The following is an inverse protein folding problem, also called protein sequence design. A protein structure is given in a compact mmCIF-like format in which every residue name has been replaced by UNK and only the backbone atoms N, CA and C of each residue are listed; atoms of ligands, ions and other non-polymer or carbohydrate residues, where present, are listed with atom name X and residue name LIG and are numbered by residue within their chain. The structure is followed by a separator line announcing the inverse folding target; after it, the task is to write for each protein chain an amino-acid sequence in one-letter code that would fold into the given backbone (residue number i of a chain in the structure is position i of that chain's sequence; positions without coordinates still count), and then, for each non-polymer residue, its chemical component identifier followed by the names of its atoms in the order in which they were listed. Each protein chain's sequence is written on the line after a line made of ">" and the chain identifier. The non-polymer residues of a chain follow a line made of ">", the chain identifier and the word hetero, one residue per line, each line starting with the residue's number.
data_IF_797860793948
#
_entry.id   IF_797860793948
#
_cell.length_a   1.000
_cell.length_b   1.000
_cell.length_c   1.000
_cell.angle_alpha   90.00
_cell.angle_beta   90.00
_cell.angle_gamma   90.00
#
_symmetry.space_group_name_H-M   'P 1'
#
loop_
_entity.id
_entity.type
_entity.pdbx_description
1 polymer ?
#
# COMPACT_ATOMS: atom_id res chain seq x y z
N UNK A 1 -39.58 38.70 1.77
CA UNK A 1 -40.03 39.04 0.62
C UNK A 1 -40.30 37.67 -0.37
N UNK A 2 -41.69 37.48 -0.62
CA UNK A 2 -42.14 36.55 -1.79
C UNK A 2 -41.76 35.32 -2.16
N UNK A 3 -42.54 34.77 -1.84
CA UNK A 3 -43.41 34.10 -2.28
C UNK A 3 -43.78 33.84 -3.98
N UNK A 4 -43.41 32.24 -4.30
CA UNK A 4 -44.89 32.18 -5.46
C UNK A 4 -45.15 30.42 -5.43
N UNK A 5 -46.26 30.18 -5.08
CA UNK A 5 -46.77 28.84 -5.48
C UNK A 5 -47.20 28.76 -6.78
N UNK A 6 -46.83 27.31 -7.35
CA UNK A 6 -48.22 27.44 -8.66
C UNK A 6 -49.01 25.60 -8.20
N UNK A 7 -49.85 25.88 -7.69
CA UNK A 7 -51.67 25.16 -8.39
C UNK A 7 -51.33 23.83 -8.97
N UNK A 8 -51.76 22.89 -8.48
CA UNK A 8 -51.98 21.73 -9.11
C UNK A 8 -53.83 21.53 -8.80
N UNK A 9 -54.62 21.90 -9.86
CA UNK A 9 -55.63 21.88 -10.25
C UNK A 9 -56.18 20.54 -10.71
N UNK A 10 -57.02 19.77 -9.73
CA UNK A 10 -57.62 18.81 -9.90
C UNK A 10 -59.18 18.74 -10.28
N UNK A 11 -59.31 18.25 -11.38
CA UNK A 11 -60.52 18.51 -12.08
C UNK A 11 -61.30 16.86 -11.59
N UNK A 12 -62.28 17.56 -11.06
CA UNK A 12 -63.50 16.32 -10.54
C UNK A 12 -64.27 16.22 -11.89
N UNK A 13 -64.43 15.38 -12.55
CA UNK A 13 -65.52 15.09 -13.53
C UNK A 13 -66.32 14.11 -12.99
N UNK A 14 -67.32 14.71 -12.96
CA UNK A 14 -68.54 13.69 -11.98
C UNK A 14 -69.62 12.80 -13.47
N UNK A 15 -69.43 11.62 -13.30
CA UNK A 15 -70.02 10.95 -14.10
C UNK A 15 -71.27 9.81 -13.72
N UNK A 16 -72.54 10.38 -13.72
CA UNK A 16 -73.86 9.56 -13.17
C UNK A 16 -74.10 8.76 -14.22
N UNK A 17 -74.59 7.92 -14.18
CA UNK A 17 -75.68 6.71 -14.87
C UNK A 17 -74.86 5.53 -15.70
N UNK A 18 -75.31 4.12 -15.34
CA UNK A 18 -75.36 2.93 -16.29
C UNK A 18 -74.43 2.01 -15.88
N UNK A 19 -74.65 1.06 -15.93
CA UNK A 19 -74.15 -0.24 -15.25
C UNK A 19 -73.71 -1.03 -17.01
N UNK A 20 -72.46 -1.25 -16.79
CA UNK A 20 -71.89 -2.44 -17.97
C UNK A 20 -70.25 -2.44 -16.78
N UNK A 21 -70.40 -3.70 -16.27
CA UNK A 21 -69.35 -4.46 -15.75
C UNK A 21 -68.09 -4.46 -16.83
N UNK A 22 -66.77 -3.71 -16.85
CA UNK A 22 -65.45 -4.24 -17.44
C UNK A 22 -65.07 -4.44 -16.46
N UNK A 23 -64.95 -5.94 -16.53
CA UNK A 23 -63.38 -6.57 -15.87
C UNK A 23 -62.17 -6.25 -16.33
N UNK A 24 -61.75 -5.12 -16.10
CA UNK A 24 -60.66 -4.38 -16.19
C UNK A 24 -59.61 -5.69 -15.28
N UNK A 25 -58.83 -6.31 -16.28
CA UNK A 25 -57.58 -7.35 -15.75
C UNK A 25 -56.62 -6.52 -15.70
N UNK A 26 -56.15 -6.03 -14.55
CA UNK A 26 -54.91 -5.38 -13.85
C UNK A 26 -54.17 -6.48 -14.16
N UNK A 27 -52.96 -6.13 -15.19
CA UNK A 27 -51.91 -7.20 -15.72
C UNK A 27 -50.81 -5.94 -14.86
N UNK A 28 -50.14 -6.31 -13.55
CA UNK A 28 -49.24 -5.79 -13.12
C UNK A 28 -47.99 -6.22 -13.48
N UNK A 29 -47.56 -6.06 -15.08
CA UNK A 29 -46.05 -6.28 -15.52
C UNK A 29 -45.10 -4.94 -14.88
N UNK A 30 -44.98 -5.03 -13.79
CA UNK A 30 -44.05 -3.92 -13.08
C UNK A 30 -42.09 -4.75 -13.33
N UNK A 31 -41.38 -4.21 -14.50
CA UNK A 31 -40.45 -4.82 -14.49
C UNK A 31 -39.76 -4.43 -13.42
N UNK A 32 -39.49 -6.10 -12.60
CA UNK A 32 -38.36 -5.52 -11.34
C UNK A 32 -37.10 -5.83 -12.10
N UNK A 33 -36.66 -4.32 -11.95
CA UNK A 33 -35.45 -3.93 -12.39
C UNK A 33 -34.39 -5.09 -11.25
N UNK A 34 -33.87 -6.39 -11.83
CA UNK A 34 -32.99 -7.11 -10.99
C UNK A 34 -31.67 -6.30 -10.70
N UNK A 35 -31.90 -5.32 -10.09
CA UNK A 35 -30.31 -4.27 -9.86
C UNK A 35 -29.21 -5.67 -8.86
N UNK A 36 -29.08 -6.96 -8.76
CA UNK A 36 -28.19 -7.64 -8.17
C UNK A 36 -27.19 -7.20 -9.63
N UNK A 37 -26.38 -6.16 -8.73
CA UNK A 37 -24.97 -5.74 -9.43
C UNK A 37 -24.18 -7.28 -8.72
N UNK A 38 -24.45 -8.00 -9.59
CA UNK A 38 -22.70 -9.00 -9.08
C UNK A 38 -21.62 -8.17 -9.05
N UNK A 39 -22.02 -8.15 -7.85
CA UNK A 39 -20.21 -8.03 -7.13
C UNK A 39 -19.26 -8.88 -7.80
N UNK A 40 -18.78 -8.92 -9.07
CA UNK A 40 -17.80 -10.01 -9.07
C UNK A 40 -16.48 -10.03 -8.62
N UNK A 41 -16.42 -10.77 -7.81
CA UNK A 41 -14.78 -10.99 -6.62
C UNK A 41 -14.34 -9.98 -7.78
N UNK A 42 -13.74 -9.28 -7.15
CA UNK A 42 -12.67 -8.62 -7.83
C UNK A 42 -11.24 -9.65 -8.06
N UNK A 43 -11.00 -10.62 -8.91
CA UNK A 43 -10.33 -11.40 -8.72
C UNK A 43 -8.76 -10.78 -8.19
N UNK A 44 -8.14 -11.23 -7.49
CA UNK A 44 -7.21 -10.90 -6.79
C UNK A 44 -6.10 -10.48 -8.09
N UNK A 45 -5.68 -9.57 -8.93
CA UNK A 45 -4.36 -9.30 -9.63
C UNK A 45 -3.57 -9.36 -9.32
N UNK A 46 -2.83 -10.51 -9.93
CA UNK A 46 -1.42 -10.90 -9.03
C UNK A 46 -0.66 -9.44 -9.26
N UNK A 47 -0.07 -9.28 -8.23
CA UNK A 47 0.63 -8.05 -7.62
C UNK A 47 1.47 -8.00 -8.51
N UNK A 48 1.65 -6.81 -9.18
CA UNK A 48 2.52 -6.68 -11.08
C UNK A 48 3.79 -6.63 -10.66
N UNK A 49 4.50 -6.78 -9.72
CA UNK A 49 6.21 -7.34 -9.40
C UNK A 49 5.96 -8.70 -8.95
N UNK A 50 5.34 -9.06 -7.91
CA UNK A 50 5.29 -10.55 -7.30
C UNK A 50 6.64 -11.30 -8.27
N UNK A 51 7.59 -11.66 -9.33
CA UNK A 51 8.41 -12.18 -10.01
C UNK A 51 9.48 -11.48 -8.92
N UNK A 52 9.85 -10.13 -9.50
CA UNK A 52 10.61 -9.37 -8.81
C UNK A 52 10.92 -9.47 -7.60
N UNK A 53 9.87 -9.47 -6.84
CA UNK A 53 9.86 -9.49 -5.22
C UNK A 53 10.68 -10.60 -4.73
N UNK A 54 9.69 -11.65 -5.78
CA UNK A 54 10.38 -13.08 -5.36
C UNK A 54 11.82 -13.31 -5.67
N UNK A 55 12.39 -12.25 -6.79
CA UNK A 55 13.92 -12.06 -7.17
C UNK A 55 14.64 -11.60 -6.07
N UNK A 56 14.25 -10.63 -5.04
CA UNK A 56 14.75 -10.31 -4.19
C UNK A 56 14.72 -8.50 -4.37
N UNK A 57 14.64 -8.48 -5.72
CA UNK A 57 14.06 -6.73 -5.78
C UNK A 57 13.13 -5.77 -4.52
N UNK A 58 13.50 -4.77 -4.20
CA UNK A 58 13.22 -4.21 -3.20
C UNK A 58 12.52 -2.57 -4.08
N UNK A 59 13.24 -2.54 -5.06
CA UNK A 59 13.11 -0.82 -5.84
C UNK A 59 12.72 -0.84 -7.27
N UNK A 60 12.07 -0.54 -7.34
CA UNK A 60 12.36 -0.68 -9.04
C UNK A 60 12.14 0.92 -9.68
N UNK A 61 13.04 1.36 -10.54
CA UNK A 61 12.86 2.71 -11.78
C UNK A 61 12.75 2.55 -13.16
N UNK A 62 12.09 3.27 -13.72
CA UNK A 62 12.22 3.60 -15.54
C UNK A 62 12.47 5.38 -15.73
N UNK A 63 13.13 5.08 -16.92
CA UNK A 63 13.21 6.43 -17.68
C UNK A 63 12.91 6.29 -18.87
N UNK A 64 12.27 7.03 -20.00
CA UNK A 64 11.88 6.67 -21.53
C UNK A 64 12.95 7.63 -22.09
N UNK A 65 13.54 8.86 -22.21
CA UNK A 65 14.66 9.33 -23.05
C UNK A 65 15.79 9.56 -22.56
N UNK A 66 16.68 8.70 -22.18
CA UNK A 66 16.46 7.78 -23.27
C UNK A 66 15.94 6.18 -22.57
N UNK A 67 15.86 5.10 -23.02
CA UNK A 67 15.18 4.32 -22.41
C UNK A 67 16.27 3.32 -20.98
N UNK A 68 15.94 3.29 -19.91
CA UNK A 68 16.58 2.61 -19.12
C UNK A 68 15.57 1.92 -17.72
N UNK A 69 15.91 1.18 -17.63
CA UNK A 69 16.03 0.55 -16.42
C UNK A 69 16.35 0.42 -15.12
N UNK A 70 16.38 0.63 -13.85
CA UNK A 70 16.98 0.23 -12.55
C UNK A 70 16.09 -0.45 -11.36
N UNK A 71 17.03 -1.73 -11.11
CA UNK A 71 16.65 -2.80 -10.16
C UNK A 71 17.44 -2.54 -8.89
N UNK A 72 16.84 -2.70 -7.91
CA UNK A 72 17.39 -2.76 -6.38
C UNK A 72 17.28 -3.93 -5.66
N UNK A 73 18.34 -4.51 -5.15
CA UNK A 73 17.83 -5.24 -3.98
C UNK A 73 19.08 -4.63 -3.10
N UNK A 74 18.62 -3.81 -1.86
CA UNK A 74 19.23 -3.05 -1.15
C UNK A 74 20.40 -3.88 -0.12
N UNK A 75 19.79 -5.62 -0.11
CA UNK A 75 20.70 -5.96 0.28
C UNK A 75 21.71 -6.73 -0.21
N UNK A 76 21.79 -6.47 -1.42
CA UNK A 76 22.97 -6.87 -2.63
C UNK A 76 23.56 -6.06 -3.37
N UNK A 77 22.47 -5.70 -4.54
CA UNK A 77 22.81 -5.13 -5.75
C UNK A 77 21.99 -3.68 -6.18
N UNK A 78 22.61 -3.05 -7.04
CA UNK A 78 21.93 -2.37 -7.86
C UNK A 78 22.33 -2.79 -9.05
N UNK A 79 21.47 -2.76 -10.17
CA UNK A 79 21.10 -3.35 -11.64
C UNK A 79 20.81 -2.19 -12.61
N UNK A 80 21.38 -1.22 -13.12
CA UNK A 80 21.05 -0.36 -14.38
C UNK A 80 21.23 -0.87 -15.74
N UNK A 81 20.30 -1.04 -16.19
CA UNK A 81 20.52 -0.95 -17.77
C UNK A 81 19.76 -0.11 -18.92
N UNK A 82 20.35 0.09 -19.71
CA UNK A 82 19.96 0.70 -20.76
C UNK A 82 19.22 -0.12 -22.19
N UNK A 83 18.18 0.12 -23.10
CA UNK A 83 17.85 -0.17 -24.25
C UNK A 83 19.29 -0.08 -25.00
N UNK A 84 20.13 0.82 -25.38
CA UNK A 84 21.28 0.95 -25.91
C UNK A 84 22.60 -0.58 -25.82
N UNK A 85 22.22 -1.13 -24.45
CA UNK A 85 22.66 -2.04 -24.50
C UNK A 85 23.97 -2.22 -22.96
N UNK A 86 24.39 -0.83 -23.19
CA UNK A 86 24.50 -0.29 -21.58
C UNK A 86 23.96 -1.08 -20.71
N UNK A 87 24.77 -1.74 -19.40
CA UNK A 87 24.56 -2.31 -18.43
C UNK A 87 25.50 -2.32 -17.11
N UNK A 88 25.44 -2.24 -16.31
CA UNK A 88 26.46 -1.96 -14.82
C UNK A 88 25.52 -2.65 -14.10
N UNK A 89 26.46 -3.53 -13.16
CA UNK A 89 25.74 -3.67 -11.95
C UNK A 89 26.52 -4.02 -10.96
N UNK A 90 26.69 -3.29 -9.51
CA UNK A 90 27.41 -2.84 -8.39
C UNK A 90 26.41 -3.40 -7.17
N UNK A 91 27.22 -3.53 -6.06
CA UNK A 91 27.00 -3.53 -4.67
C UNK A 91 26.06 -2.46 -4.49
N UNK A 92 24.88 -2.38 -3.70
CA UNK A 92 24.14 -1.77 -3.38
C UNK A 92 24.67 -0.57 -2.17
N UNK A 93 25.13 -1.08 -1.50
CA UNK A 93 26.41 -0.25 -0.34
C UNK A 93 24.84 0.44 0.50
N UNK A 94 25.47 1.48 1.58
CA UNK A 94 24.71 2.01 2.54
C UNK A 94 23.68 2.79 1.96
N UNK A 95 23.17 3.62 2.05
CA UNK A 95 22.13 4.29 1.99
C UNK A 95 22.65 5.49 2.12
N UNK A 96 22.52 6.90 1.77
CA UNK A 96 23.41 8.25 2.20
C UNK A 96 21.99 8.89 2.62
N UNK A 97 21.16 9.37 3.44
CA UNK A 97 20.21 9.68 4.15
C UNK A 97 20.51 11.45 4.14
N UNK A 98 20.17 12.59 2.75
CA UNK A 98 20.43 13.90 3.12
C UNK A 98 19.62 14.35 4.43
N UNK A 99 20.32 15.83 5.20
CA UNK A 99 19.64 15.76 6.38
C UNK A 99 18.22 16.70 6.01
N UNK A 100 18.16 17.45 4.68
CA UNK A 100 17.39 18.46 4.66
C UNK A 100 16.64 17.73 3.49
N UNK A 101 16.37 16.90 3.28
CA UNK A 101 15.44 16.29 2.08
C UNK A 101 15.02 14.83 2.51
N UNK A 102 14.04 14.92 1.66
CA UNK A 102 13.39 13.36 1.45
C UNK A 102 14.46 12.45 0.56
N UNK A 103 15.92 12.38 0.47
CA UNK A 103 16.36 12.21 -0.50
C UNK A 103 17.20 11.03 0.06
N UNK A 104 17.81 9.83 -0.01
CA UNK A 104 18.71 8.76 -0.39
C UNK A 104 19.46 8.51 -1.51
N UNK A 105 20.71 8.51 -1.31
CA UNK A 105 21.67 8.51 -2.28
C UNK A 105 22.52 7.00 -2.04
N UNK A 106 22.77 6.42 -3.33
CA UNK A 106 23.49 5.12 -3.23
C UNK A 106 24.49 5.55 -3.87
N UNK A 107 25.84 4.31 -3.52
CA UNK A 107 27.01 5.06 -4.57
C UNK A 107 28.44 3.84 -4.90
N UNK A 108 28.12 3.35 -5.25
CA UNK A 108 29.12 2.62 -5.85
C UNK A 108 29.88 1.96 -7.15
N UNK A 109 31.38 1.77 -6.96
CA UNK A 109 31.79 1.41 -8.36
C UNK A 109 32.33 -0.01 -8.32
N UNK A 110 32.97 0.17 -9.61
CA UNK A 110 32.98 -1.76 -10.36
C UNK A 110 34.02 -1.89 -11.13
N UNK A 111 34.69 -2.88 -11.43
CA UNK A 111 35.57 -2.43 -13.15
C UNK A 111 35.00 -1.63 -14.23
N UNK A 112 33.45 -1.97 -14.59
CA UNK A 112 33.07 -1.61 -15.41
C UNK A 112 32.70 0.05 -15.22
N UNK A 113 32.58 0.77 -13.86
CA UNK A 113 32.25 2.35 -13.56
C UNK A 113 31.82 2.51 -12.58
N UNK A 114 31.14 3.74 -12.49
CA UNK A 114 30.51 3.98 -10.93
C UNK A 114 28.75 4.36 -11.98
N UNK A 115 28.54 3.88 -10.53
CA UNK A 115 26.76 3.82 -10.46
C UNK A 115 26.37 4.77 -9.45
N UNK A 116 25.69 5.58 -9.65
CA UNK A 116 25.45 6.47 -8.36
C UNK A 116 23.75 6.51 -8.81
N UNK A 117 23.12 6.50 -7.44
CA UNK A 117 21.46 6.60 -7.30
C UNK A 117 20.54 7.18 -6.58
N UNK A 118 19.60 8.52 -6.64
CA UNK A 118 19.59 9.28 -6.07
C UNK A 118 18.01 8.93 -5.91
N UNK A 119 17.60 8.44 -4.94
CA UNK A 119 15.80 8.55 -4.35
C UNK A 119 15.07 9.47 -3.63
N UNK A 120 14.56 10.32 -4.19
CA UNK A 120 13.66 11.23 -3.78
C UNK A 120 12.36 10.82 -3.26
N UNK A 121 11.90 11.13 -2.16
CA UNK A 121 9.97 10.79 -1.98
C UNK A 121 9.39 12.06 -2.52
N UNK A 122 8.91 12.37 -3.86
CA UNK A 122 8.81 13.10 -4.72
C UNK A 122 7.85 12.82 -5.59
N UNK A 123 6.58 12.84 -5.87
CA UNK A 123 5.70 11.99 -6.66
C UNK A 123 6.13 12.52 -7.99
N UNK A 124 6.30 11.26 -9.12
CA UNK A 124 6.22 11.40 -10.54
C UNK A 124 5.53 11.12 -11.21
N UNK A 125 5.54 11.36 -12.36
CA UNK A 125 4.40 11.03 -13.48
C UNK A 125 5.40 10.43 -14.60
N UNK A 126 4.99 8.97 -15.14
CA UNK A 126 5.95 8.56 -15.87
C UNK A 126 5.01 8.88 -17.79
N UNK A 127 6.33 9.75 -18.21
CA UNK A 127 5.61 10.25 -19.25
C UNK A 127 4.80 9.30 -20.45
N UNK A 128 5.32 8.21 -20.61
CA UNK A 128 5.02 7.37 -21.42
C UNK A 128 3.52 6.21 -21.40
N UNK A 129 3.39 6.24 -20.08
CA UNK A 129 2.02 5.31 -19.20
C UNK A 129 1.45 6.07 -18.12
N UNK A 130 1.66 7.46 -18.23
CA UNK A 130 0.71 8.32 -17.48
C UNK A 130 0.48 7.78 -15.88
N UNK A 131 0.95 6.94 -15.88
CA UNK A 131 1.27 6.40 -14.10
C UNK A 131 2.28 7.21 -13.68
N UNK A 132 1.23 7.36 -12.54
CA UNK A 132 2.12 8.18 -10.72
C UNK A 132 2.35 7.20 -10.05
N UNK A 133 3.99 7.58 -9.51
CA UNK A 133 4.82 6.78 -9.11
C UNK A 133 5.44 7.79 -7.65
N UNK A 134 5.91 7.19 -6.71
CA UNK A 134 5.77 7.48 -5.26
C UNK A 134 7.36 8.73 -5.19
N UNK A 135 8.29 8.44 -6.37
CA UNK A 135 9.61 8.73 -6.16
C UNK A 135 10.13 9.10 -7.41
N UNK A 136 10.88 10.42 -7.60
CA UNK A 136 11.48 10.50 -8.49
C UNK A 136 12.79 9.97 -8.37
N UNK A 137 13.78 9.53 -9.34
CA UNK A 137 14.78 8.99 -9.26
C UNK A 137 15.73 9.92 -10.28
N UNK A 138 17.00 9.93 -9.44
CA UNK A 138 18.16 10.40 -10.86
C UNK A 138 19.27 9.44 -10.48
N UNK A 139 20.27 8.56 -11.90
CA UNK A 139 20.90 8.02 -12.10
C UNK A 139 22.14 8.33 -12.01
N UNK A 140 23.54 9.10 -11.89
CA UNK A 140 24.47 9.50 -12.48
C UNK A 140 25.29 8.40 -12.76
N UNK A 141 25.74 7.90 -14.16
CA UNK A 141 26.79 6.85 -14.23
C UNK A 141 27.72 7.21 -14.93
N UNK A 142 29.35 6.37 -14.92
CA UNK A 142 30.50 6.84 -15.72
C UNK A 142 30.76 5.40 -15.73
N UNK A 143 30.96 5.14 -17.12
CA UNK A 143 32.19 3.91 -17.14
C UNK A 143 33.39 3.70 -16.88
N UNK A 144 34.00 3.00 -17.14
CA UNK A 144 35.12 3.19 -16.84
C UNK A 144 36.32 4.10 -18.09
N UNK A 145 35.98 3.81 -19.20
CA UNK A 145 36.56 4.64 -20.31
C UNK A 145 35.77 5.95 -20.21
N UNK A 146 34.98 6.22 -19.89
CA UNK A 146 33.97 8.12 -19.76
C UNK A 146 34.91 8.78 -19.23
N UNK A 147 35.13 9.87 -19.80
CA UNK A 147 35.34 11.01 -19.18
C UNK A 147 34.34 11.83 -18.30
N UNK A 148 33.23 11.88 -18.46
CA UNK A 148 32.06 12.69 -17.78
C UNK A 148 31.21 11.33 -17.39
N UNK A 149 30.28 12.04 -16.48
CA UNK A 149 29.36 11.23 -15.63
C UNK A 149 28.20 12.22 -16.52
N UNK A 150 27.23 10.34 -17.26
CA UNK A 150 25.95 11.16 -17.72
C UNK A 150 24.79 10.64 -16.54
N UNK A 151 23.67 11.22 -16.53
CA UNK A 151 22.87 11.86 -15.89
C UNK A 151 21.37 11.48 -16.44
N UNK A 152 20.67 10.50 -15.49
CA UNK A 152 19.59 10.00 -16.09
C UNK A 152 18.40 10.36 -14.96
N UNK A 153 16.98 10.79 -15.79
CA UNK A 153 16.11 10.91 -14.70
C UNK A 153 14.58 10.14 -14.68
N UNK A 154 13.57 9.74 -13.83
CA UNK A 154 12.49 8.55 -14.00
C UNK A 154 12.02 8.91 -12.83
N UNK A 155 11.16 7.58 -12.51
CA UNK A 155 10.21 7.00 -11.70
C UNK A 155 10.04 6.36 -11.46
N UNK A 156 10.29 6.07 -10.07
CA UNK A 156 10.41 4.79 -9.18
C UNK A 156 9.47 4.35 -8.56
N UNK A 157 9.28 3.10 -7.72
CA UNK A 157 8.60 2.64 -6.60
C UNK A 157 9.13 1.21 -5.92
N UNK A 158 8.80 1.30 -4.76
CA UNK A 158 9.08 0.15 -3.67
C UNK A 158 8.29 -0.74 -4.36
N UNK A 159 8.95 -2.05 -4.37
CA UNK A 159 8.27 -3.39 -4.24
C UNK A 159 7.31 -3.80 -2.83
N UNK A 160 6.26 -4.32 -2.78
CA UNK A 160 5.80 -4.49 -1.87
C UNK A 160 5.40 -6.25 -1.64
N UNK A 161 5.97 -7.00 -0.62
CA UNK A 161 5.05 -8.27 -0.83
C UNK A 161 3.66 -8.66 -0.50
N UNK A 162 3.17 -9.42 -1.76
CA UNK A 162 1.67 -8.96 -1.82
C UNK A 162 1.09 -9.92 -0.66
N UNK A 163 1.67 -10.68 -0.26
CA UNK A 163 1.33 -11.59 1.68
C UNK A 163 1.30 -10.65 2.19
N UNK A 164 1.69 -9.58 2.35
CA UNK A 164 1.37 -8.90 3.42
C UNK A 164 -0.09 -8.05 3.31
N UNK A 165 -0.57 -8.06 2.55
CA UNK A 165 -2.56 -7.81 1.98
C UNK A 165 -2.96 -8.97 2.72
N UNK A 166 -3.37 -8.71 4.03
CA UNK A 166 -4.05 -10.06 4.82
C UNK A 166 -4.71 -9.09 6.64
N UNK A 167 -5.06 -10.06 6.79
CA UNK A 167 -5.76 -9.85 8.38
C UNK A 167 -4.40 -10.81 9.44
N UNK A 168 -3.69 -10.00 10.30
CA UNK A 168 -2.57 -10.76 11.14
C UNK A 168 -2.96 -10.32 12.44
N UNK A 169 -3.10 -11.37 13.23
CA UNK A 169 -3.53 -11.31 14.84
C UNK A 169 -1.86 -11.92 15.61
N UNK A 170 -1.91 -10.60 16.26
CA UNK A 170 -0.63 -10.99 17.31
C UNK A 170 -0.83 -12.56 17.85
N UNK A 171 0.46 -13.05 17.66
CA UNK A 171 0.59 -14.51 18.48
C UNK A 171 1.45 -14.65 19.30
N UNK A 172 2.49 -13.60 19.16
CA UNK A 172 3.26 -13.70 20.06
C UNK A 172 4.51 -12.44 20.00
N UNK A 173 4.92 -11.79 21.39
CA UNK A 173 6.31 -10.97 20.97
C UNK A 173 7.43 -11.70 21.67
N UNK A 174 8.65 -11.85 21.42
CA UNK A 174 10.15 -12.52 21.34
C UNK A 174 9.74 -13.79 21.96
N UNK A 175 8.71 -14.57 21.15
CA UNK A 175 8.05 -16.09 21.26
C UNK A 175 7.68 -16.20 22.18
N UNK A 176 7.23 -14.56 22.72
CA UNK A 176 6.08 -15.04 24.32
C UNK A 176 4.82 -14.92 23.70
N UNK A 177 3.75 -16.28 23.86
CA UNK A 177 2.67 -16.39 23.22
C UNK A 177 1.69 -15.44 23.52
N UNK A 178 0.67 -14.41 23.23
CA UNK A 178 -0.35 -13.80 23.68
C UNK A 178 -1.30 -15.31 23.69
N UNK A 179 -2.45 -14.71 24.65
CA UNK A 179 -3.64 -14.96 25.38
C UNK A 179 -4.64 -14.37 25.13
N UNK A 180 -5.50 -14.57 24.82
CA UNK A 180 -6.83 -13.72 24.59
C UNK A 180 -7.40 -12.93 25.64
N UNK A 181 -7.45 -14.15 26.86
CA UNK A 181 -8.03 -13.60 28.33
C UNK A 181 -6.37 -12.38 28.92
N UNK A 182 -5.68 -12.26 27.97
CA UNK A 182 -4.83 -10.82 28.45
C UNK A 182 -5.48 -9.23 28.36
N UNK A 183 -6.32 -9.41 26.77
CA UNK A 183 -6.84 -8.25 26.51
C UNK A 183 -8.17 -8.39 26.73
N UNK A 184 -8.90 -7.11 26.63
CA UNK A 184 -9.91 -6.24 26.83
C UNK A 184 -11.42 -6.77 26.19
N UNK A 185 -10.87 -7.30 24.53
CA UNK A 185 -11.70 -7.98 23.60
C UNK A 185 -11.05 -8.79 22.92
N UNK A 186 -10.05 -8.84 22.06
CA UNK A 186 -9.47 -10.23 21.44
C UNK A 186 -8.36 -9.36 21.43
N UNK A 187 -7.17 -11.07 20.98
CA UNK A 187 -6.11 -10.45 20.48
C UNK A 187 -5.84 -9.28 19.91
N UNK A 188 -4.30 -8.49 19.80
CA UNK A 188 -4.46 -7.36 19.01
C UNK A 188 -4.07 -8.16 17.41
N UNK A 189 -4.84 -7.25 16.44
CA UNK A 189 -4.97 -7.65 15.20
C UNK A 189 -4.51 -6.22 14.20
N UNK A 190 -4.34 -6.24 12.84
CA UNK A 190 -4.35 -5.47 12.02
C UNK A 190 -4.93 -6.01 10.92
N UNK A 191 -5.20 -5.52 9.65
CA UNK A 191 -5.45 -5.77 8.11
C UNK A 191 -4.82 -4.89 7.50
N UNK A 192 -3.40 -5.26 6.46
CA UNK A 192 -2.65 -4.22 5.77
C UNK A 192 -3.77 -4.37 4.20
N UNK A 193 -3.99 -2.78 4.14
CA UNK A 193 -4.60 -2.92 2.90
C UNK A 193 -3.60 -2.00 2.11
N UNK A 194 -2.88 -2.59 0.92
CA UNK A 194 -1.56 -2.18 -0.19
C UNK A 194 -2.25 -1.51 -0.81
N UNK A 195 -3.55 -1.64 -1.16
CA UNK A 195 -3.94 -0.66 -2.65
C UNK A 195 -4.33 0.81 -1.97
N UNK A 196 -4.92 0.59 -0.57
CA UNK A 196 -5.33 1.81 0.27
C UNK A 196 -3.99 2.40 0.76
N UNK A 197 -2.72 1.74 0.93
CA UNK A 197 -1.36 1.89 1.72
C UNK A 197 -2.41 2.21 2.93
N UNK A 198 -3.17 1.32 3.82
CA UNK A 198 -3.37 1.97 4.96
C UNK A 198 -3.88 0.40 6.22
N UNK A 199 -3.27 1.01 7.16
CA UNK A 199 -3.48 -0.43 8.44
C UNK A 199 -4.77 -0.09 8.93
N UNK A 200 -5.35 -1.27 9.53
CA UNK A 200 -7.07 -0.78 10.27
C UNK A 200 -6.72 -2.08 11.06
N UNK A 201 -7.40 -1.88 12.54
CA UNK A 201 -7.32 -3.16 13.31
C UNK A 201 -7.31 -3.50 14.88
N UNK A 202 -7.33 -3.34 15.95
CA UNK A 202 -7.32 -3.51 17.32
C UNK A 202 -6.29 -3.62 18.03
N UNK A 203 -5.70 -2.80 19.24
CA UNK A 203 -4.76 -3.17 19.96
C UNK A 203 -5.19 -4.33 21.16
N UNK A 204 -6.38 -4.92 20.70
CA UNK A 204 -7.14 -5.76 21.80
C UNK A 204 -8.23 -5.19 22.67
N UNK A 205 -8.16 -3.82 22.31
CA UNK A 205 -9.42 -2.94 23.04
C UNK A 205 -9.58 -1.84 21.87
N UNK A 206 -8.49 -0.91 22.00
CA UNK A 206 -8.95 -0.26 20.95
C UNK A 206 -8.99 -0.27 20.01
N UNK A 207 -9.54 0.59 18.67
CA UNK A 207 -9.56 0.36 17.37
C UNK A 207 -8.24 1.19 16.87
N UNK A 208 -7.36 0.80 15.46
CA UNK A 208 -6.71 1.31 15.25
C UNK A 208 -6.95 1.56 13.66
N UNK A 209 -6.55 2.74 13.28
CA UNK A 209 -6.38 3.14 11.70
C UNK A 209 -5.57 4.25 11.23
N UNK A 210 -4.27 4.05 10.20
CA UNK A 210 -3.67 4.61 9.75
C UNK A 210 -2.96 4.39 8.29
N UNK A 211 -1.77 5.72 7.64
CA UNK A 211 -1.56 5.12 6.60
C UNK A 211 -0.41 4.03 6.82
N UNK A 212 0.14 3.57 5.71
CA UNK A 212 1.87 3.05 5.77
C UNK A 212 2.24 2.99 4.22
N UNK A 213 3.63 2.96 4.19
CA UNK A 213 4.12 2.70 3.61
C UNK A 213 5.01 1.40 3.58
N UNK A 214 5.06 1.00 2.37
CA UNK A 214 5.99 -0.50 2.02
C UNK A 214 7.14 -0.13 1.22
N UNK A 215 8.18 -0.56 1.73
CA UNK A 215 9.50 -0.11 1.40
C UNK A 215 10.41 -1.53 1.23
N UNK A 216 9.92 -2.18 0.36
CA UNK A 216 10.36 -3.67 -0.05
C UNK A 216 10.46 -4.76 1.36
N UNK A 217 11.38 -5.11 1.78
CA UNK A 217 11.33 -5.75 3.20
C UNK A 217 10.85 -4.62 4.32
N UNK A 218 10.66 -3.52 4.39
CA UNK A 218 10.65 -3.10 5.34
C UNK A 218 9.13 -2.18 5.23
N UNK A 219 8.15 -2.23 6.26
CA UNK A 219 7.08 -1.20 6.33
C UNK A 219 6.94 0.07 7.59
N UNK A 220 6.80 1.52 7.12
CA UNK A 220 6.50 2.31 7.65
C UNK A 220 4.85 2.38 8.09
N UNK A 221 4.61 2.53 9.31
CA UNK A 221 3.43 2.74 9.93
C UNK A 221 3.48 4.41 10.49
N UNK A 222 2.45 5.03 9.96
CA UNK A 222 2.45 6.42 10.18
C UNK A 222 1.94 6.57 11.78
N UNK A 223 1.64 7.45 12.63
CA UNK A 223 1.01 8.07 13.56
C UNK A 223 -0.67 7.14 13.12
N UNK A 224 -0.82 6.56 14.29
CA UNK A 224 -2.22 5.68 14.01
C UNK A 224 -3.43 6.49 14.86
N UNK A 225 -4.44 6.50 13.98
CA UNK A 225 -5.43 7.14 15.06
C UNK A 225 -6.27 6.03 15.51
N UNK A 226 -6.56 6.22 17.37
CA UNK A 226 -6.80 5.08 18.34
C UNK A 226 -8.44 5.83 18.56
N UNK A 227 -9.23 4.87 18.49
CA UNK A 227 -10.20 4.85 20.34
C UNK A 227 -9.80 5.11 21.45
N UNK A 228 -10.55 5.58 22.08
CA UNK A 228 -10.12 5.86 23.72
C UNK A 228 -11.05 5.14 24.89
N UNK A 229 -10.81 3.96 24.58
CA UNK A 229 -12.03 3.26 25.92
C UNK A 229 -10.97 3.10 26.61
N UNK A 230 -11.46 3.16 27.91
CA UNK A 230 -10.68 2.50 29.09
C UNK A 230 -10.25 0.74 29.13
N UNK A 231 -9.63 0.54 29.30
CA UNK A 231 -8.69 -0.84 28.77
C UNK A 231 -8.30 -1.84 30.19
N UNK A 232 -8.02 -2.73 30.51
CA UNK A 232 -7.37 -3.19 31.32
C UNK A 232 -5.71 -3.63 30.87
N UNK A 233 -5.83 -3.08 29.68
CA UNK A 233 -4.15 -3.63 29.10
C UNK A 233 -3.61 -2.05 28.36
N UNK A 234 -3.95 -1.39 29.36
CA UNK A 234 -3.53 0.27 28.62
C UNK A 234 -1.95 0.54 28.64
N UNK A 235 -1.28 -0.54 29.50
CA UNK A 235 0.39 -0.41 29.56
C UNK A 235 0.64 -0.94 28.55
N UNK A 236 0.49 -2.46 27.76
CA UNK A 236 0.58 -2.93 26.36
C UNK A 236 0.13 -2.15 25.43
N UNK A 237 -0.91 -1.65 25.32
CA UNK A 237 -1.77 -1.27 24.05
C UNK A 237 -0.70 0.00 24.02
N UNK A 238 -0.07 0.96 24.83
CA UNK A 238 0.47 2.00 25.04
C UNK A 238 2.27 1.45 24.26
N UNK A 239 2.90 0.45 24.55
CA UNK A 239 3.97 -0.09 24.40
C UNK A 239 3.73 -0.67 22.99
N UNK A 240 2.53 -1.25 22.28
CA UNK A 240 2.35 -1.57 21.18
C UNK A 240 2.32 -0.87 20.15
N UNK A 241 1.85 0.30 21.14
CA UNK A 241 1.91 1.51 19.70
C UNK A 241 2.72 2.31 19.24
N UNK A 242 4.09 2.29 20.68
CA UNK A 242 5.00 2.54 20.45
C UNK A 242 5.93 2.07 19.63
N UNK A 243 5.96 0.45 19.32
CA UNK A 243 6.59 -0.65 18.70
C UNK A 243 6.59 -0.37 17.26
N UNK A 244 5.07 0.38 17.04
CA UNK A 244 4.56 0.60 15.56
C UNK A 244 4.62 1.80 15.09
N UNK A 245 4.15 2.89 15.47
CA UNK A 245 3.97 4.12 15.41
C UNK A 245 5.45 4.59 14.35
N UNK A 246 5.39 5.43 14.01
CA UNK A 246 6.10 6.37 13.09
C UNK A 246 7.65 5.69 13.44
N UNK A 247 7.84 4.68 12.70
CA UNK A 247 8.96 3.70 12.39
C UNK A 247 9.05 3.00 11.47
N UNK A 248 10.32 2.83 10.71
CA UNK A 248 11.12 2.11 9.36
C UNK A 248 10.62 0.28 9.91
N UNK A 249 10.28 -0.14 10.26
CA UNK A 249 10.36 -1.96 10.75
C UNK A 249 10.58 -2.79 9.60
N UNK A 250 11.72 -3.27 9.57
CA UNK A 250 11.97 -4.62 8.68
C UNK A 250 11.08 -5.76 9.02
N UNK A 251 10.43 -6.60 7.94
CA UNK A 251 9.44 -7.80 8.43
C UNK A 251 10.02 -8.69 7.34
N UNK A 252 9.14 -9.68 7.79
CA UNK A 252 9.85 -11.27 7.23
C UNK A 252 8.61 -11.87 7.29
N UNK A 253 7.92 -12.47 6.42
CA UNK A 253 7.26 -13.68 5.71
C UNK A 253 7.86 -15.29 5.50
N UNK A 254 7.26 -15.71 6.70
CA UNK A 254 7.46 -17.43 6.33
C UNK A 254 6.80 -18.37 7.63
N UNK A 255 6.34 -19.17 6.83
CA UNK A 255 5.79 -20.05 7.37
C UNK A 255 4.24 -20.19 7.93
N UNK A 256 3.88 -19.09 6.89
CA UNK A 256 2.28 -18.28 7.28
C UNK A 256 2.50 -17.28 8.32
N UNK A 257 3.68 -16.71 8.82
CA UNK A 257 3.63 -15.91 10.02
C UNK A 257 4.42 -14.91 9.22
N UNK A 258 4.17 -13.59 9.27
CA UNK A 258 4.57 -12.32 10.18
C UNK A 258 5.45 -11.98 11.21
N UNK A 259 6.49 -11.87 10.66
CA UNK A 259 7.64 -11.16 11.63
C UNK A 259 8.16 -9.55 11.63
N UNK A 260 7.76 -9.13 12.63
CA UNK A 260 8.18 -7.22 12.52
C UNK A 260 9.08 -7.37 13.77
N UNK A 261 10.25 -6.81 13.44
CA UNK A 261 11.20 -6.05 13.71
C UNK A 261 11.04 -5.25 14.63
N UNK A 262 10.36 -4.77 16.00
CA UNK A 262 9.93 -3.30 15.61
C UNK A 262 11.07 -2.99 16.95
N UNK A 263 12.26 -3.57 17.46
CA UNK A 263 13.65 -3.18 18.14
C UNK A 263 14.57 -3.88 18.14
N UNK A 264 15.74 -3.90 18.17
CA UNK A 264 17.03 -4.38 18.07
C UNK A 264 16.71 -5.73 19.03
N UNK A 265 16.03 -5.74 20.04
CA UNK A 265 15.16 -7.08 21.09
C UNK A 265 14.23 -7.30 21.13
N UNK A 266 13.06 -6.83 20.19
CA UNK A 266 11.64 -7.36 20.25
C UNK A 266 10.97 -6.93 18.64
N UNK A 267 10.53 -8.76 18.70
CA UNK A 267 9.86 -9.16 17.89
C UNK A 267 8.77 -9.57 17.37
N UNK A 268 7.94 -8.78 17.21
CA UNK A 268 6.48 -8.96 17.15
C UNK A 268 6.08 -10.18 15.78
N UNK A 269 4.93 -11.42 16.44
CA UNK A 269 5.32 -12.43 15.37
C UNK A 269 3.32 -12.62 15.50
N UNK A 270 2.97 -12.11 14.04
CA UNK A 270 1.55 -12.24 13.40
C UNK A 270 1.35 -13.62 12.96
N UNK A 271 -0.01 -14.02 12.98
CA UNK A 271 -0.21 -15.30 12.54
C UNK A 271 -1.38 -14.69 11.05
N UNK A 272 -1.74 -15.19 10.30
CA UNK A 272 -3.29 -15.03 9.50
C UNK A 272 -4.18 -15.90 10.07
N UNK A 273 -5.63 -15.15 9.68
CA UNK A 273 -6.71 -15.93 9.85
C UNK A 273 -6.61 -16.22 9.11
N UNK A 274 -7.17 -17.77 8.92
CA UNK A 274 -8.17 -18.63 8.35
C UNK A 274 -8.97 -18.34 8.16
#
# INVERSE_FOLDING_TARGET
>A
MLWHDKNIVIHFINCFLWGLCCAFKTSNNIPQQDNSVAIKPLALQPYKFQTQFAQGIDFIATGNEPFWRLEIDFDKVMHFKMLDGFEITTAAGEGIKAMDANVIRYSSSNEKGTLTVQIQKLACINDMSGEKLGYTVTIDTKGKADKNYRTYKGCGQYIADYRLHDIWVLDSINNKKMKADDFTKKLPYFELNLTEKKVFGSTGCNTISGPIEIMGKKIYIEKLTTTRMACKDSDFEKAYLQGLENRIIPYKITTGKLYMQVSTNEVFIYKKTD
#
